data_IF_102601512299
#
_entry.id   IF_102601512299
#
_cell.length_a   1.000
_cell.length_b   1.000
_cell.length_c   1.000
_cell.angle_alpha   90.00
_cell.angle_beta   90.00
_cell.angle_gamma   90.00
#
_symmetry.space_group_name_H-M   'P 1'
#
loop_
_entity.id
_entity.type
_entity.pdbx_description
1 polymer ?
#
# COMPACT_ATOMS: atom_id res chain seq x y z
N UNK A 1 24.45 5.88 -0.34
CA UNK A 1 23.07 5.74 -0.39
C UNK A 1 22.16 7.22 -0.09
N UNK A 2 21.66 7.21 -0.71
CA UNK A 2 20.87 9.13 -1.26
C UNK A 2 21.99 10.00 -1.64
N UNK A 3 21.45 10.29 -2.76
CA UNK A 3 22.77 11.80 -3.24
C UNK A 3 22.23 13.14 -2.41
N UNK A 4 22.06 13.17 -1.17
CA UNK A 4 21.68 14.13 -0.52
C UNK A 4 20.19 14.08 0.29
N UNK A 5 19.71 12.98 0.30
CA UNK A 5 18.59 12.78 1.16
C UNK A 5 18.61 11.86 2.94
N UNK A 6 18.29 12.17 3.68
CA UNK A 6 17.91 11.12 4.94
C UNK A 6 17.89 9.79 4.58
N UNK A 7 18.51 8.83 4.62
CA UNK A 7 18.73 7.30 4.55
C UNK A 7 17.93 6.27 5.09
N UNK A 8 17.78 7.34 6.64
CA UNK A 8 16.63 6.67 7.37
C UNK A 8 15.45 6.96 6.76
N UNK A 9 14.80 7.90 6.65
CA UNK A 9 13.90 8.12 6.25
C UNK A 9 13.43 7.64 4.51
N UNK A 10 14.52 7.15 4.30
CA UNK A 10 14.23 6.34 2.61
C UNK A 10 14.04 5.30 2.98
N UNK A 11 14.73 4.39 3.18
CA UNK A 11 15.02 3.01 4.04
C UNK A 11 13.45 2.42 4.91
N UNK A 12 12.78 3.72 5.95
CA UNK A 12 11.50 3.72 5.96
C UNK A 12 10.10 3.61 5.05
N UNK A 13 10.40 4.28 4.05
CA UNK A 13 9.75 4.30 3.30
C UNK A 13 9.02 3.88 2.32
N UNK A 14 9.73 2.49 2.19
CA UNK A 14 9.45 1.10 1.38
C UNK A 14 8.58 0.88 2.12
N UNK A 15 8.04 0.32 3.47
CA UNK A 15 7.17 -0.32 4.65
C UNK A 15 6.17 0.31 4.79
N UNK A 16 6.67 1.78 5.24
CA UNK A 16 5.36 3.06 5.68
C UNK A 16 4.85 3.39 4.64
N UNK A 17 5.84 3.89 3.63
CA UNK A 17 4.79 4.27 2.19
C UNK A 17 3.19 3.07 1.97
N UNK A 18 3.97 1.97 1.93
CA UNK A 18 2.85 0.94 1.50
C UNK A 18 1.29 1.03 2.30
N UNK A 19 1.76 1.35 3.86
CA UNK A 19 0.89 1.29 5.06
C UNK A 19 0.22 2.72 4.94
N UNK A 20 0.89 3.96 4.78
CA UNK A 20 0.59 5.12 4.56
C UNK A 20 -0.63 5.07 3.30
N UNK A 21 -0.35 4.64 1.74
CA UNK A 21 -1.28 4.66 1.27
C UNK A 21 -2.17 3.59 1.52
N UNK A 22 -2.30 2.65 2.36
CA UNK A 22 -3.15 1.88 2.80
C UNK A 22 -4.42 2.57 3.56
N UNK A 23 -3.77 3.28 4.20
CA UNK A 23 -4.44 3.69 5.36
C UNK A 23 -5.01 5.36 4.58
N UNK A 24 -4.48 5.85 3.50
CA UNK A 24 -5.08 6.83 3.13
C UNK A 24 -6.25 5.84 2.59
N UNK A 25 -6.07 5.51 1.73
CA UNK A 25 -7.80 4.96 0.64
C UNK A 25 -8.54 4.39 1.48
N UNK A 26 -8.33 3.88 2.84
CA UNK A 26 -9.45 3.51 3.85
C UNK A 26 -10.13 4.81 4.78
N UNK A 27 -9.08 5.84 5.01
CA UNK A 27 -9.59 6.59 5.55
C UNK A 27 -10.63 8.12 4.73
N UNK A 28 -10.27 7.33 3.51
CA UNK A 28 -11.41 8.68 1.92
C UNK A 28 -12.35 7.55 1.97
N UNK A 29 -12.06 6.30 2.29
CA UNK A 29 -13.61 5.76 1.79
C UNK A 29 -14.70 5.67 3.06
N UNK A 30 -14.09 6.17 4.06
CA UNK A 30 -14.78 6.23 5.25
C UNK A 30 -15.41 7.77 5.56
N UNK A 31 -14.60 8.50 5.09
CA UNK A 31 -15.16 10.13 5.45
C UNK A 31 -15.92 10.52 3.81
N UNK A 32 -15.19 10.27 3.14
CA UNK A 32 -15.43 10.88 1.43
C UNK A 32 -16.75 9.43 0.77
N UNK A 33 -17.88 8.89 1.26
CA UNK A 33 -18.53 7.76 0.57
C UNK A 33 -19.74 8.33 -0.41
N UNK A 34 -19.80 9.75 -0.55
CA UNK A 34 -19.96 10.36 -2.10
C UNK A 34 -19.30 10.50 -2.82
N UNK A 35 -18.11 10.78 -2.48
CA UNK A 35 -17.25 11.20 -3.33
C UNK A 35 -15.82 9.80 -3.72
N UNK A 36 -16.40 8.50 -2.98
CA UNK A 36 -16.03 7.42 -2.78
C UNK A 36 -15.82 7.02 -4.69
N UNK A 37 -16.71 7.48 -5.56
CA UNK A 37 -16.32 6.86 -7.08
C UNK A 37 -15.25 7.54 -7.53
N UNK A 38 -14.95 8.90 -7.41
CA UNK A 38 -14.57 9.56 -8.02
C UNK A 38 -12.98 9.39 -7.45
N UNK A 39 -12.34 8.71 -6.40
CA UNK A 39 -11.34 8.20 -5.98
C UNK A 39 -10.87 7.13 -6.33
N UNK A 40 -11.75 6.19 -6.44
CA UNK A 40 -11.88 4.89 -7.22
C UNK A 40 -11.39 5.16 -8.73
N UNK A 41 -12.40 5.85 -9.33
CA UNK A 41 -11.60 6.30 -10.85
C UNK A 41 -10.36 6.68 -11.01
N UNK A 42 -9.89 7.74 -10.21
CA UNK A 42 -8.35 8.30 -10.31
C UNK A 42 -7.28 7.12 -9.71
N UNK A 43 -7.91 6.21 -9.22
CA UNK A 43 -6.76 5.41 -8.77
C UNK A 43 -6.69 4.53 -10.17
N UNK A 44 -7.97 4.35 -10.98
CA UNK A 44 -8.28 3.30 -12.41
C UNK A 44 -6.97 4.26 -13.61
N UNK A 45 -7.45 5.57 -13.26
CA UNK A 45 -6.75 6.10 -14.11
C UNK A 45 -5.14 6.09 -13.92
N UNK A 46 -4.80 6.55 -12.92
CA UNK A 46 -3.07 6.28 -12.19
C UNK A 46 -2.46 4.98 -12.47
N UNK A 47 -3.31 3.42 -12.27
CA UNK A 47 -3.13 2.41 -12.54
C UNK A 47 -2.87 2.20 -14.02
N UNK A 48 -3.53 2.84 -14.73
CA UNK A 48 -3.57 2.75 -16.68
C UNK A 48 -2.29 3.76 -16.82
N UNK A 49 -2.19 4.74 -16.53
CA UNK A 49 -1.04 5.85 -16.61
C UNK A 49 0.05 5.19 -16.21
N UNK A 50 0.24 4.53 -15.25
CA UNK A 50 1.96 3.74 -14.72
C UNK A 50 1.78 2.91 -15.60
N UNK A 51 0.94 2.19 -15.97
CA UNK A 51 1.02 0.88 -16.79
C UNK A 51 1.69 1.09 -18.03
N UNK A 52 0.84 1.94 -18.51
CA UNK A 52 1.63 2.43 -19.95
C UNK A 52 2.94 3.03 -20.35
N UNK A 53 3.45 3.59 -19.31
CA UNK A 53 4.30 4.72 -19.03
C UNK A 53 5.57 3.88 -18.60
N UNK A 54 5.18 2.57 -17.84
CA UNK A 54 6.29 1.71 -17.64
C UNK A 54 6.38 0.09 -17.73
N UNK A 55 5.08 -0.49 -17.92
CA UNK A 55 5.34 -1.88 -18.20
C UNK A 55 5.78 -2.13 -19.57
N UNK A 56 6.23 -3.05 -19.59
CA UNK A 56 6.53 -3.46 -21.14
C UNK A 56 6.60 -4.89 -21.75
N UNK A 57 5.93 -5.79 -20.61
CA UNK A 57 5.75 -7.38 -21.08
C UNK A 57 3.52 -7.30 -20.96
N UNK A 58 3.62 -7.85 -22.50
CA UNK A 58 2.50 -7.66 -22.97
C UNK A 58 1.62 -8.06 -21.78
N UNK A 59 1.63 -9.68 -20.83
CA UNK A 59 0.55 -9.56 -19.59
C UNK A 59 0.76 -8.69 -18.55
N UNK A 60 1.27 -7.74 -18.39
CA UNK A 60 1.49 -7.36 -17.72
C UNK A 60 0.77 -5.55 -18.10
N UNK A 61 0.89 -5.09 -19.05
CA UNK A 61 -0.08 -4.11 -20.04
C UNK A 61 -1.06 -4.61 -19.94
N UNK A 62 -1.37 -6.24 -20.22
CA UNK A 62 -3.01 -6.35 -20.68
C UNK A 62 -4.02 -6.34 -19.37
N UNK A 63 -2.80 -6.79 -18.25
CA UNK A 63 -3.41 -7.37 -16.91
C UNK A 63 -3.74 -5.28 -15.99
N UNK A 64 -2.85 -4.78 -16.19
CA UNK A 64 -2.35 -3.41 -15.12
C UNK A 64 -3.85 -2.41 -16.42
N UNK A 65 -4.18 -2.72 -17.67
CA UNK A 65 -5.04 -1.57 -18.28
C UNK A 65 -6.37 -2.76 -18.50
N UNK A 66 -6.65 -3.89 -18.21
CA UNK A 66 -7.80 -4.55 -17.74
C UNK A 66 -8.51 -3.81 -16.34
N UNK A 67 -7.30 -3.82 -15.36
CA UNK A 67 -7.46 -3.56 -13.85
C UNK A 67 -7.73 -1.67 -13.74
N UNK A 68 -7.02 -1.17 -14.24
CA UNK A 68 -7.26 -0.25 -14.40
C UNK A 68 -8.91 0.35 -15.20
N UNK A 69 -9.11 0.20 -15.98
CA UNK A 69 -10.51 -0.08 -16.84
C UNK A 69 -11.66 -0.60 -15.98
N UNK A 70 -11.61 -1.74 -15.23
CA UNK A 70 -12.88 -2.12 -14.62
C UNK A 70 -12.16 -1.43 -13.12
N UNK A 71 -11.72 -0.76 -12.49
CA UNK A 71 -11.62 0.40 -11.63
C UNK A 71 -12.50 1.96 -11.85
N UNK A 72 -12.32 2.02 -13.46
CA UNK A 72 -12.97 3.29 -13.70
C UNK A 72 -14.66 2.88 -13.89
N UNK A 73 -14.84 1.66 -14.60
CA UNK A 73 -15.95 1.10 -14.68
C UNK A 73 -16.49 0.90 -13.52
N UNK A 74 -16.10 0.67 -12.57
CA UNK A 74 -16.46 0.61 -10.88
C UNK A 74 -16.61 1.68 -10.22
N UNK A 75 -15.93 3.10 -10.69
CA UNK A 75 -16.57 4.17 -10.84
C UNK A 75 -17.72 4.63 -11.23
N UNK A 76 -18.08 4.27 -12.42
CA UNK A 76 -18.68 4.68 -13.64
C UNK A 76 -20.09 4.43 -12.75
N UNK A 77 -20.49 2.96 -13.02
CA UNK A 77 -21.62 1.80 -12.74
C UNK A 77 -21.76 1.28 -11.35
N UNK A 78 -20.99 1.71 -10.61
CA UNK A 78 -21.35 1.24 -9.02
C UNK A 78 -21.37 2.22 -7.87
N UNK A 79 -22.41 1.89 -7.26
CA UNK A 79 -23.11 2.96 -6.05
C UNK A 79 -21.48 3.73 -5.05
N UNK A 80 -21.93 4.67 -5.00
CA UNK A 80 -20.49 5.20 -3.38
C UNK A 80 -20.43 4.42 -2.47
N UNK A 81 -21.36 3.65 -2.40
CA UNK A 81 -20.82 2.53 -1.14
C UNK A 81 -19.99 1.20 -1.53
N UNK A 82 -20.35 1.04 -2.43
CA UNK A 82 -19.71 -0.17 -3.07
C UNK A 82 -17.97 0.27 -3.68
N UNK A 83 -18.33 1.50 -3.98
CA UNK A 83 -17.19 2.31 -4.60
C UNK A 83 -16.31 2.25 -3.15
N UNK A 84 -17.07 2.87 -2.21
CA UNK A 84 -16.36 3.11 -0.60
C UNK A 84 -15.55 1.51 -0.36
N UNK A 85 -16.52 0.46 -0.74
CA UNK A 85 -15.61 -1.17 -0.36
C UNK A 85 -14.82 -1.03 -1.17
N UNK A 86 -14.32 -1.23 -2.26
CA UNK A 86 -13.36 -1.17 -3.55
C UNK A 86 -12.18 -0.26 -2.50
N UNK A 87 -11.90 0.72 -2.23
CA UNK A 87 -11.20 1.38 -1.71
C UNK A 87 -10.85 1.06 -0.74
N UNK A 88 -11.78 0.45 0.05
CA UNK A 88 -11.39 -0.29 1.50
C UNK A 88 -10.13 -1.61 1.12
N UNK A 89 -11.00 -2.34 0.18
CA UNK A 89 -10.52 -3.38 0.18
C UNK A 89 -8.81 -3.29 -0.42
N UNK A 90 -8.87 -2.26 -1.46
CA UNK A 90 -7.19 -1.80 -1.84
C UNK A 90 -6.88 -1.05 -0.49
N UNK A 91 -7.56 -0.60 -0.04
CA UNK A 91 -6.25 0.32 1.17
C UNK A 91 -5.47 -0.76 2.08
N UNK A 92 -6.68 -1.99 2.50
CA UNK A 92 -6.18 -2.84 3.89
C UNK A 92 -5.55 -3.99 3.25
N UNK A 93 -5.49 -4.40 2.15
CA UNK A 93 -4.83 -5.42 0.76
C UNK A 93 -2.87 -4.14 0.90
N UNK A 94 -2.86 -3.31 0.87
CA UNK A 94 -1.74 -2.07 0.53
C UNK A 94 -1.67 -2.33 2.33
N UNK A 95 -2.24 -2.14 3.40
CA UNK A 95 -1.60 -2.25 4.38
C UNK A 95 -1.04 -3.85 4.62
N UNK A 96 -1.81 -4.62 5.09
CA UNK A 96 -1.53 -5.89 5.08
C UNK A 96 0.16 -6.16 4.20
N UNK A 97 -0.12 -5.91 2.91
CA UNK A 97 1.01 -6.04 1.99
C UNK A 97 2.42 -5.76 2.66
N UNK A 98 2.38 -4.61 3.54
CA UNK A 98 3.66 -4.28 4.40
C UNK A 98 4.14 -4.93 4.96
N UNK A 99 3.10 -6.00 5.61
CA UNK A 99 3.50 -7.02 6.48
C UNK A 99 3.91 -8.35 5.94
N UNK A 100 3.66 -8.69 4.54
CA UNK A 100 4.25 -9.63 3.61
C UNK A 100 5.53 -9.39 2.92
N UNK A 101 5.52 -8.15 3.08
CA UNK A 101 6.91 -7.56 2.41
C UNK A 101 8.33 -7.81 3.24
N UNK A 102 7.87 -7.05 4.78
CA UNK A 102 8.83 -7.72 5.87
C UNK A 102 9.36 -8.84 5.94
N UNK A 103 8.31 -9.92 5.82
CA UNK A 103 8.11 -11.05 6.47
C UNK A 103 9.23 -11.96 5.27
N UNK A 104 8.57 -11.78 4.20
CA UNK A 104 9.85 -11.99 2.61
C UNK A 104 11.12 -11.31 3.14
N UNK A 105 11.33 -9.96 3.64
CA UNK A 105 12.55 -9.55 3.88
C UNK A 105 13.81 -9.79 5.12
N UNK A 106 12.90 -10.88 5.83
CA UNK A 106 13.63 -10.67 7.22
C UNK A 106 13.82 -12.10 7.47
N UNK A 107 12.67 -13.02 6.84
CA UNK A 107 12.18 -14.04 7.38
C UNK A 107 13.08 -15.12 5.93
N UNK A 108 12.11 -14.91 4.96
CA UNK A 108 12.77 -15.48 3.90
C UNK A 108 13.50 -15.09 3.26
N UNK A 109 14.32 -14.17 2.91
CA UNK A 109 15.05 -13.96 2.10
C UNK A 109 16.40 -13.09 2.77
N UNK A 110 16.73 -13.72 4.29
CA UNK A 110 17.50 -12.92 4.96
C UNK A 110 18.90 -12.28 4.55
N UNK A 111 19.42 -13.54 3.33
CA UNK A 111 20.67 -13.30 2.89
C UNK A 111 20.17 -11.61 1.91
N UNK A 112 19.37 -11.75 1.53
CA UNK A 112 19.04 -10.22 0.82
C UNK A 112 19.28 -9.34 1.71
N UNK A 113 19.87 -7.96 1.18
CA UNK A 113 19.87 -6.55 1.23
C UNK A 113 18.77 -5.75 1.17
N UNK A 114 17.90 -6.05 2.53
CA UNK A 114 16.59 -5.33 2.50
C UNK A 114 16.94 -4.29 3.28
N UNK A 115 15.47 -3.62 2.94
CA UNK A 115 15.52 -1.73 3.64
C UNK A 115 16.10 -1.92 5.33
N UNK A 116 15.59 -3.04 5.91
CA UNK A 116 15.60 -3.34 7.39
C UNK A 116 16.86 -3.91 7.85
N UNK A 117 17.68 -4.25 6.82
CA UNK A 117 19.28 -4.91 7.28
C UNK A 117 19.74 -3.59 6.71
N UNK A 118 19.50 -2.97 5.84
CA UNK A 118 20.10 -1.61 5.76
C UNK A 118 20.16 -0.83 6.92
N UNK A 119 18.64 -0.45 7.51
CA UNK A 119 18.54 0.08 8.73
C UNK A 119 19.55 -0.24 9.49
N UNK A 120 19.81 -2.05 10.14
CA UNK A 120 20.57 -2.61 10.64
C UNK A 120 22.28 -2.25 10.17
N UNK A 121 22.50 -2.06 9.46
CA UNK A 121 23.69 -1.86 9.30
C UNK A 121 23.71 -0.02 9.65
N UNK A 122 22.97 0.73 9.06
CA UNK A 122 23.36 1.84 9.89
C UNK A 122 23.08 2.36 10.95
N UNK A 123 22.45 1.63 11.87
CA UNK A 123 21.92 1.86 13.61
C UNK A 123 22.63 0.56 14.34
N UNK A 124 23.18 -0.25 14.07
CA UNK A 124 23.85 -1.29 14.94
C UNK A 124 22.68 -2.25 15.29
N UNK A 125 21.32 -1.95 15.09
CA UNK A 125 20.34 -2.72 16.05
C UNK A 125 19.81 -4.08 14.88
N UNK A 126 19.70 -5.49 15.48
CA UNK A 126 19.77 -6.11 14.39
C UNK A 126 17.89 -6.16 13.77
N UNK A 127 18.36 -6.54 12.07
CA UNK A 127 17.24 -6.55 11.23
C UNK A 127 15.65 -7.04 11.94
N UNK A 128 15.84 -8.36 12.78
CA UNK A 128 14.42 -8.55 13.71
C UNK A 128 13.86 -7.78 14.27
N UNK A 129 14.75 -6.88 14.85
CA UNK A 129 14.39 -5.50 15.27
C UNK A 129 13.42 -4.97 14.73
N UNK A 130 14.07 -4.00 13.73
CA UNK A 130 13.63 -3.57 12.77
C UNK A 130 12.42 -3.80 11.91
N UNK A 131 12.30 -5.40 11.85
CA UNK A 131 11.08 -5.99 11.04
C UNK A 131 10.17 -6.21 11.95
N UNK A 132 10.61 -6.64 13.07
CA UNK A 132 9.60 -6.59 14.31
C UNK A 132 8.26 -5.37 14.43
N UNK A 133 9.48 -4.13 14.52
CA UNK A 133 8.66 -3.05 14.67
C UNK A 133 7.59 -2.55 13.66
N UNK A 134 8.35 -3.01 12.78
CA UNK A 134 7.58 -2.53 11.33
C UNK A 134 6.13 -3.12 11.10
N UNK A 135 6.40 -4.63 11.47
CA UNK A 135 5.26 -5.75 11.30
C UNK A 135 4.24 -4.95 12.04
N UNK A 136 4.70 -4.83 14.30
CA UNK A 136 4.12 -4.24 14.58
C UNK A 136 3.22 -3.11 14.49
N UNK A 137 3.60 -2.18 13.75
CA UNK A 137 3.08 -0.51 13.40
C UNK A 137 2.29 -0.76 12.37
N UNK A 138 1.73 -1.79 11.23
CA UNK A 138 1.25 -2.00 10.22
C UNK A 138 0.26 -3.04 10.88
N UNK A 139 0.55 -3.82 11.87
CA UNK A 139 -1.06 -4.22 12.53
C UNK A 139 -1.73 -4.15 13.13
N UNK A 140 -1.26 -2.48 14.17
CA UNK A 140 -1.57 -1.59 15.14
C UNK A 140 -2.91 -0.64 14.09
N UNK A 141 -1.77 -0.14 13.23
CA UNK A 141 -2.37 0.66 12.23
C UNK A 141 -3.92 -0.28 11.36
N UNK A 142 -3.51 -1.56 10.98
CA UNK A 142 -4.74 -2.07 10.64
C UNK A 142 -5.87 -2.14 11.23
N UNK A 143 -5.37 -2.77 12.86
CA UNK A 143 -6.60 -2.83 13.43
C UNK A 143 -7.18 -1.72 13.75
N UNK A 144 -6.66 -0.85 13.93
CA UNK A 144 -7.09 0.54 14.08
C UNK A 144 -7.92 1.15 12.92
N UNK A 145 -7.47 1.06 11.96
CA UNK A 145 -8.67 0.96 10.68
C UNK A 145 -10.09 0.10 10.67
N UNK A 146 -9.58 -1.09 10.74
CA UNK A 146 -10.36 -1.73 10.96
C UNK A 146 -11.90 -1.42 12.56
N UNK A 147 -11.18 -1.06 13.44
CA UNK A 147 -12.08 -0.70 14.12
C UNK A 147 -12.81 0.47 14.17
N UNK A 148 -12.02 1.32 13.40
CA UNK A 148 -12.91 2.84 12.87
C UNK A 148 -14.51 2.14 12.05
N UNK A 149 -13.96 1.15 11.42
CA UNK A 149 -15.01 0.49 10.36
C UNK A 149 -15.95 0.44 11.29
N UNK A 150 -15.96 -1.07 12.07
CA UNK A 150 -16.82 -1.21 12.80
C UNK A 150 -17.75 -0.96 13.65
N UNK A 151 -17.67 0.55 14.00
CA UNK A 151 -17.84 1.63 14.45
C UNK A 151 -18.77 2.54 13.95
N UNK A 152 -18.90 2.03 12.41
CA UNK A 152 -19.18 3.06 11.74
C UNK A 152 -20.80 2.37 11.01
N UNK A 153 -19.77 0.85 10.35
CA UNK A 153 -21.10 0.24 10.11
C UNK A 153 -22.24 0.24 11.28
#
# INVERSE_FOLDING_TARGET
YCGGGDAFLTLSAGYLGSLLWGAVLVLLALRFTRHAPWFTGAIGVLIGLVTLLYVRNPFGLAFGLAFGAALLAAARYLSPVVNGRVLWALGLTSCLYAVLDIKSDVIDRPELRSDARMLAEMTGVPTVVWGGLWIAAALFVCWWLARRILRQA
#
